data_IF_166530946184
#
_entry.id   IF_166530946184
#
_cell.length_a   1.000
_cell.length_b   1.000
_cell.length_c   1.000
_cell.angle_alpha   90.00
_cell.angle_beta   90.00
_cell.angle_gamma   90.00
#
_symmetry.space_group_name_H-M   'P 1'
#
loop_
_entity.id
_entity.type
_entity.pdbx_description
1 polymer ?
#
# COMPACT_ATOMS: atom_id res chain seq x y z
N UNK A 1 -18.99 -16.31 -11.38
CA UNK A 1 -18.28 -15.66 -10.87
C UNK A 1 -16.93 -16.29 -9.81
N UNK A 2 -16.32 -16.66 -10.12
CA UNK A 2 -14.95 -17.75 -9.31
C UNK A 2 -14.20 -16.41 -8.21
N UNK A 3 -14.67 -17.14 -6.92
CA UNK A 3 -13.01 -16.59 -6.13
C UNK A 3 -12.20 -16.52 -6.55
N UNK A 4 -11.25 -15.57 -6.80
CA UNK A 4 -9.71 -15.25 -6.66
C UNK A 4 -9.20 -14.86 -5.25
N UNK A 5 -8.58 -16.08 -4.81
CA UNK A 5 -7.62 -15.37 -3.27
C UNK A 5 -6.78 -14.44 -3.35
N UNK A 6 -6.24 -14.25 -4.91
CA UNK A 6 -4.73 -13.06 -5.09
C UNK A 6 -5.77 -12.04 -5.14
N UNK A 7 -6.71 -12.19 -5.38
CA UNK A 7 -7.47 -10.73 -5.88
C UNK A 7 -8.41 -10.29 -4.39
N UNK A 8 -8.71 -11.09 -3.60
CA UNK A 8 -8.83 -10.78 -2.13
C UNK A 8 -7.82 -10.58 -1.44
N UNK A 9 -6.92 -10.84 -1.78
CA UNK A 9 -5.53 -10.45 -1.14
C UNK A 9 -5.31 -9.13 -1.03
N UNK A 10 -5.09 -8.78 -2.77
CA UNK A 10 -4.67 -7.48 -3.37
C UNK A 10 -6.12 -6.44 -2.62
N UNK A 11 -7.05 -6.32 -2.82
CA UNK A 11 -8.37 -6.11 -2.05
C UNK A 11 -7.61 -5.64 -0.52
N UNK A 12 -7.69 -6.19 0.03
CA UNK A 12 -7.11 -6.34 1.87
C UNK A 12 -5.79 -5.71 2.00
N UNK A 13 -4.88 -5.77 0.97
CA UNK A 13 -3.72 -5.09 1.21
C UNK A 13 -4.23 -3.35 1.19
N UNK A 14 -4.88 -3.58 0.41
CA UNK A 14 -5.30 -1.62 -0.24
C UNK A 14 -5.74 -1.44 0.93
N UNK A 15 -6.61 -1.92 1.54
CA UNK A 15 -7.21 -1.30 2.76
C UNK A 15 -6.60 -1.29 3.99
N UNK A 16 -5.57 -1.83 4.53
CA UNK A 16 -4.28 -2.18 4.89
C UNK A 16 -3.70 -0.77 5.22
N UNK A 17 -3.25 -0.42 3.96
CA UNK A 17 -2.41 0.55 3.56
C UNK A 17 -2.61 1.82 4.07
N UNK A 18 -4.20 2.29 3.24
CA UNK A 18 -5.21 3.64 3.46
C UNK A 18 -5.39 3.38 4.76
N UNK A 19 -5.72 2.42 5.63
CA UNK A 19 -6.03 2.47 7.12
C UNK A 19 -4.14 2.98 7.86
N UNK A 20 -3.29 2.70 7.52
CA UNK A 20 -1.99 2.87 7.97
C UNK A 20 -1.99 4.52 7.81
N UNK A 21 -2.01 4.60 6.47
CA UNK A 21 -1.98 6.44 5.88
C UNK A 21 -2.40 7.20 6.28
N UNK A 22 -4.07 6.63 6.87
CA UNK A 22 -5.35 7.83 7.33
C UNK A 22 -4.51 7.70 9.13
N UNK A 23 -4.28 6.41 9.73
CA UNK A 23 -4.42 6.85 11.21
C UNK A 23 -2.95 7.05 12.20
N UNK A 24 -1.94 6.87 11.03
CA UNK A 24 -0.59 6.98 11.60
C UNK A 24 -0.48 8.83 11.54
N UNK A 25 -0.39 9.45 12.70
CA UNK A 25 -0.07 11.14 13.56
C UNK A 25 1.85 11.25 12.85
N UNK A 26 2.14 10.10 13.03
CA UNK A 26 3.90 9.93 12.59
C UNK A 26 4.34 10.46 11.09
N UNK A 27 2.95 10.10 9.68
CA UNK A 27 3.45 10.41 8.51
C UNK A 27 2.85 12.24 8.37
N UNK A 28 4.30 12.50 8.07
CA UNK A 28 4.02 13.94 6.91
C UNK A 28 2.57 13.89 6.40
N UNK A 29 2.12 15.09 5.89
CA UNK A 29 1.25 15.29 4.71
C UNK A 29 1.56 14.90 3.67
N UNK A 30 3.10 15.35 3.04
CA UNK A 30 3.69 14.80 2.10
C UNK A 30 4.26 13.38 1.81
N UNK A 31 4.11 12.74 3.18
CA UNK A 31 4.68 11.40 2.92
C UNK A 31 4.22 10.87 2.54
N UNK A 32 2.83 10.87 3.52
CA UNK A 32 1.40 10.30 2.99
C UNK A 32 1.07 10.31 1.20
N UNK A 33 1.20 11.77 1.22
CA UNK A 33 0.54 11.74 -0.57
C UNK A 33 1.60 11.10 -1.38
N UNK A 34 2.92 10.93 -1.07
CA UNK A 34 3.90 10.15 -1.56
C UNK A 34 3.19 8.48 -2.10
N UNK A 35 2.98 7.98 -0.36
CA UNK A 35 2.49 6.95 -0.39
C UNK A 35 1.25 6.35 -1.47
N UNK A 36 0.43 7.46 -1.09
CA UNK A 36 -1.05 7.13 -1.83
C UNK A 36 -0.81 7.08 -3.51
N UNK A 37 -0.37 8.23 -3.66
CA UNK A 37 0.45 7.99 -5.59
C UNK A 37 1.25 7.01 -6.03
N UNK A 38 2.17 6.31 -4.87
CA UNK A 38 2.62 4.85 -5.11
C UNK A 38 1.68 3.81 -4.97
N UNK A 39 0.64 3.53 -4.25
CA UNK A 39 -0.37 2.77 -4.49
C UNK A 39 -1.43 2.91 -5.14
N UNK A 40 -1.70 4.35 -6.03
CA UNK A 40 -2.28 4.50 -6.92
C UNK A 40 -1.84 3.55 -8.26
N UNK A 41 0.07 4.19 -8.40
CA UNK A 41 0.66 3.37 -9.14
C UNK A 41 0.45 1.88 -9.75
N UNK A 42 0.50 1.38 -8.79
CA UNK A 42 0.64 -0.64 -8.57
C UNK A 42 -0.89 -0.35 -8.92
N UNK A 43 -1.86 -0.27 -8.41
CA UNK A 43 -3.50 -0.39 -8.75
C UNK A 43 -3.76 0.06 -10.19
N UNK A 44 -2.97 0.82 -10.79
CA UNK A 44 -3.37 1.52 -11.97
C UNK A 44 -2.76 0.46 -13.16
N UNK A 45 -1.65 0.00 -12.78
CA UNK A 45 -0.81 -1.28 -13.65
C UNK A 45 -1.30 -2.86 -13.53
N UNK A 46 -1.84 -2.85 -12.09
CA UNK A 46 -2.80 -4.28 -12.15
C UNK A 46 -4.41 -3.67 -13.05
N UNK A 47 -5.15 -2.50 -13.20
CA UNK A 47 -6.18 -2.77 -13.40
C UNK A 47 -5.88 -2.35 -15.02
N UNK A 48 -5.03 -1.81 -15.67
CA UNK A 48 -4.38 -1.76 -17.01
C UNK A 48 -3.83 -2.90 -17.25
N UNK A 49 -3.73 -4.21 -16.72
CA UNK A 49 -3.39 -5.52 -16.86
C UNK A 49 -1.92 -5.83 -17.44
N UNK A 50 -1.13 -4.53 -16.72
CA UNK A 50 0.23 -4.59 -16.83
C UNK A 50 1.48 -5.17 -15.68
N UNK A 51 0.29 -5.92 -14.90
CA UNK A 51 0.89 -6.86 -13.17
C UNK A 51 -0.26 -7.78 -13.27
N UNK A 52 -0.18 -8.52 -13.06
CA UNK A 52 -1.16 -9.69 -12.74
C UNK A 52 -1.38 -9.25 -11.28
N UNK A 53 -2.22 -10.10 -10.19
CA UNK A 53 -2.42 -10.38 -9.18
C UNK A 53 -1.77 -10.47 -8.06
N UNK A 54 -0.93 -11.48 -8.09
CA UNK A 54 0.40 -11.73 -7.29
C UNK A 54 1.48 -10.77 -7.27
N UNK A 55 1.65 -10.49 -8.62
CA UNK A 55 3.21 -8.89 -8.60
C UNK A 55 2.29 -7.68 -8.01
N UNK A 56 0.92 -7.35 -7.98
CA UNK A 56 0.24 -6.38 -7.74
C UNK A 56 0.65 -6.30 -5.82
N UNK A 57 0.24 -7.68 -5.18
CA UNK A 57 -0.01 -7.85 -4.28
C UNK A 57 1.39 -7.53 -3.59
N UNK A 58 2.18 -8.17 -4.01
CA UNK A 58 3.88 -8.69 -3.54
C UNK A 58 4.36 -6.96 -3.59
N UNK A 59 3.96 -6.26 -4.48
CA UNK A 59 4.00 -4.64 -4.88
C UNK A 59 3.37 -3.54 -3.14
N UNK A 60 2.67 -4.25 -3.35
CA UNK A 60 1.81 -3.22 -2.30
C UNK A 60 2.09 -3.62 -0.83
N UNK A 61 2.68 -5.28 -0.44
CA UNK A 61 3.09 -5.81 0.43
C UNK A 61 4.55 -4.90 0.94
N UNK A 62 5.20 -4.85 -0.17
CA UNK A 62 6.32 -4.08 0.10
C UNK A 62 6.05 -2.81 0.62
N UNK A 63 5.37 -1.71 -0.33
CA UNK A 63 4.86 -0.32 -0.06
C UNK A 63 4.70 -0.77 1.38
N UNK A 64 3.62 -1.29 1.83
CA UNK A 64 2.94 -1.29 3.40
C UNK A 64 4.77 -1.48 4.14
N UNK A 65 5.23 -2.34 4.13
CA UNK A 65 6.63 -2.69 4.61
C UNK A 65 7.46 -1.18 4.91
N UNK A 66 7.46 -0.52 3.91
CA UNK A 66 8.33 1.06 3.49
C UNK A 66 7.11 1.75 4.46
N UNK A 67 6.38 1.97 4.62
CA UNK A 67 5.35 2.32 5.09
C UNK A 67 5.67 2.63 6.95
N UNK A 68 5.65 1.59 7.31
CA UNK A 68 5.78 1.09 8.73
C UNK A 68 7.15 1.65 9.05
N UNK A 69 8.12 1.13 8.14
CA UNK A 69 9.76 1.49 8.62
C UNK A 69 9.60 2.81 8.40
N UNK A 70 9.45 3.61 7.57
CA UNK A 70 9.12 5.04 8.21
C UNK A 70 8.28 5.49 9.46
N UNK A 71 7.17 5.00 9.53
CA UNK A 71 6.66 5.30 11.14
C UNK A 71 7.39 5.04 11.88
N UNK A 72 8.15 3.84 12.68
CA UNK A 72 9.18 3.50 13.03
C UNK A 72 10.39 4.31 13.45
N UNK A 73 10.67 4.82 12.35
CA UNK A 73 12.06 5.99 12.20
C UNK A 73 11.48 7.46 12.28
N UNK A 74 9.95 7.57 12.54
CA UNK A 74 9.66 8.77 13.34
C UNK A 74 9.44 8.97 14.28
N UNK A 75 9.02 7.90 14.73
CA UNK A 75 9.02 7.77 16.45
C UNK A 75 9.80 7.26 17.58
N UNK A 76 11.04 7.74 16.68
CA UNK A 76 12.61 7.57 17.48
C UNK A 76 13.03 9.58 17.29
N UNK A 77 12.49 10.44 16.36
CA UNK A 77 13.14 11.25 16.06
C UNK A 77 12.59 11.93 16.89
N UNK A 78 11.36 12.20 17.80
CA UNK A 78 10.12 13.02 18.63
C UNK A 78 10.67 12.66 20.08
#
# INVERSE_FOLDING_TARGET
MGYSPQVAALIQERLDIMKVLDDRVELSFLERARFRMELLSVLDCYNSGRLDAASAHGSLVALRVRILETVDQSSYAS
#
